data_IF_220407026123
#
_entry.id   IF_220407026123
#
_cell.length_a   1.000
_cell.length_b   1.000
_cell.length_c   1.000
_cell.angle_alpha   90.00
_cell.angle_beta   90.00
_cell.angle_gamma   90.00
#
_symmetry.space_group_name_H-M   'P 1'
#
loop_
_entity.id
_entity.type
_entity.pdbx_description
1 polymer ?
#
# COMPACT_ATOMS: atom_id res chain seq x y z
N UNK A 1 -10.22 -11.53 13.46
CA UNK A 1 -8.74 -11.10 12.97
C UNK A 1 -9.35 -9.97 12.06
N UNK A 2 -9.10 -8.81 13.12
CA UNK A 2 -9.24 -6.97 12.16
C UNK A 2 -8.06 -6.91 11.26
N UNK A 3 -8.13 -6.78 9.93
CA UNK A 3 -6.66 -6.23 9.23
C UNK A 3 -6.91 -4.93 8.41
N UNK A 4 -6.14 -4.12 8.32
CA UNK A 4 -5.91 -3.31 7.40
C UNK A 4 -5.00 -3.01 6.04
N UNK A 5 -5.41 -1.91 5.40
CA UNK A 5 -4.38 -2.65 3.90
C UNK A 5 -3.75 -1.08 4.00
N UNK A 6 -2.21 -1.04 3.80
CA UNK A 6 -1.16 0.16 3.42
C UNK A 6 -0.98 0.06 2.18
N UNK A 7 -0.99 1.36 1.78
CA UNK A 7 -1.21 1.08 -0.20
C UNK A 7 0.02 2.74 -0.32
N UNK A 8 1.33 1.90 -0.69
CA UNK A 8 2.34 2.83 -1.21
C UNK A 8 2.12 3.06 -2.61
N UNK A 9 1.60 4.09 -3.46
CA UNK A 9 1.81 4.53 -4.56
C UNK A 9 3.23 5.76 -5.28
N UNK A 10 2.07 6.12 -6.55
CA UNK A 10 3.12 7.20 -6.93
C UNK A 10 2.36 7.99 -7.97
N UNK A 11 2.77 8.76 -7.99
CA UNK A 11 2.03 10.07 -8.75
C UNK A 11 1.21 9.52 -10.12
N UNK A 12 0.58 9.83 -10.46
CA UNK A 12 -0.55 9.35 -12.01
C UNK A 12 -0.02 7.89 -12.30
N UNK A 13 -0.41 6.89 -10.86
CA UNK A 13 -0.62 5.95 -11.14
C UNK A 13 -1.70 5.26 -11.28
N UNK A 14 -2.29 4.24 -12.77
CA UNK A 14 -3.73 4.25 -12.54
C UNK A 14 -3.71 2.60 -11.70
N UNK A 15 -2.96 1.88 -12.07
CA UNK A 15 -3.02 0.52 -10.83
C UNK A 15 -2.98 0.74 -9.62
N UNK A 16 -2.96 1.80 -9.02
CA UNK A 16 -3.13 2.76 -7.99
C UNK A 16 -4.18 3.10 -7.34
N UNK A 17 -5.35 3.75 -8.23
CA UNK A 17 -6.23 4.35 -8.71
C UNK A 17 -7.05 3.13 -8.49
N UNK A 18 -7.14 1.78 -9.27
CA UNK A 18 -7.80 0.31 -9.29
C UNK A 18 -7.93 0.11 -8.56
N UNK A 19 -6.86 -0.38 -7.58
CA UNK A 19 -6.42 -0.94 -6.19
C UNK A 19 -7.22 -0.04 -4.95
N UNK A 20 -7.07 1.33 -5.05
CA UNK A 20 -7.89 1.96 -3.69
C UNK A 20 -9.56 2.24 -3.95
N UNK A 21 -10.07 2.28 -5.50
CA UNK A 21 -11.25 1.89 -5.97
C UNK A 21 -12.40 0.66 -5.33
N UNK A 22 -10.70 -0.56 -6.18
CA UNK A 22 -11.50 -2.03 -5.80
C UNK A 22 -11.55 -2.28 -4.31
N UNK A 23 -10.90 -1.81 -3.21
CA UNK A 23 -11.32 -1.65 -1.94
C UNK A 23 -12.02 -0.42 -1.35
N UNK A 24 -12.19 0.23 -1.64
CA UNK A 24 -13.35 0.89 -0.99
C UNK A 24 -14.68 0.72 -1.73
N UNK A 25 -15.23 -0.15 -2.99
CA UNK A 25 -15.99 -0.58 -3.63
C UNK A 25 -16.71 -2.10 -2.38
N UNK A 26 -15.36 -2.67 -1.66
CA UNK A 26 -16.05 -3.95 -1.35
C UNK A 26 -15.81 -3.25 0.60
N UNK A 27 -15.85 -2.27 0.70
CA UNK A 27 -15.83 -1.33 1.77
C UNK A 27 -14.64 -2.06 3.21
N UNK A 28 -13.71 -2.21 2.45
CA UNK A 28 -12.57 -2.32 2.57
C UNK A 28 -12.09 -1.47 3.10
N UNK A 29 -11.03 -1.18 4.66
CA UNK A 29 -10.33 0.09 5.03
C UNK A 29 -9.05 -0.18 4.58
N UNK A 30 -8.23 1.13 4.30
CA UNK A 30 -6.84 1.19 4.02
C UNK A 30 -6.29 2.43 4.10
N UNK A 31 -4.98 2.44 4.40
CA UNK A 31 -4.21 3.79 4.83
C UNK A 31 -3.01 3.88 3.78
N UNK A 32 -3.21 4.98 3.13
CA UNK A 32 -2.36 5.99 2.39
C UNK A 32 -1.21 7.00 2.94
N UNK A 33 -1.58 6.32 4.17
CA UNK A 33 -0.28 7.64 5.17
C UNK A 33 0.04 6.38 6.40
N UNK A 34 1.34 7.13 6.65
CA UNK A 34 1.73 6.11 8.04
C UNK A 34 0.95 6.52 9.33
N UNK A 35 1.48 6.18 10.66
CA UNK A 35 1.09 6.50 12.09
C UNK A 35 1.45 7.91 12.20
N UNK A 36 2.05 8.42 11.62
CA UNK A 36 3.14 9.91 11.76
C UNK A 36 1.94 10.89 11.09
N UNK A 37 1.42 10.41 10.02
CA UNK A 37 0.30 11.59 9.26
C UNK A 37 0.89 11.32 7.76
N UNK A 38 2.28 10.86 7.73
CA UNK A 38 2.62 11.07 6.80
C UNK A 38 2.69 10.35 4.82
N UNK A 39 2.65 11.11 3.90
CA UNK A 39 2.29 9.92 3.00
C UNK A 39 2.84 9.07 2.70
N UNK A 40 2.49 8.11 2.25
CA UNK A 40 3.04 6.86 1.00
C UNK A 40 2.80 7.03 0.10
N UNK A 41 2.95 7.91 -0.76
CA UNK A 41 2.78 8.33 -1.87
C UNK A 41 4.25 8.67 -2.17
N UNK A 42 5.04 7.67 -3.40
CA UNK A 42 6.64 7.60 -3.41
C UNK A 42 7.03 8.58 -4.69
N UNK A 43 7.44 10.28 -4.75
CA UNK A 43 7.54 10.96 -5.70
C UNK A 43 8.85 11.28 -5.66
N UNK A 44 9.31 11.32 -6.43
CA UNK A 44 10.86 11.39 -6.52
C UNK A 44 10.77 12.68 -7.13
N UNK A 45 10.24 13.38 -7.65
CA UNK A 45 9.90 14.20 -8.01
C UNK A 45 9.26 15.77 -7.26
N UNK A 46 9.17 15.44 -5.87
CA UNK A 46 8.02 15.79 -4.75
C UNK A 46 9.27 17.16 -4.67
N UNK A 47 8.89 18.20 -4.38
CA UNK A 47 9.16 19.73 -4.09
C UNK A 47 10.08 19.66 -3.02
N UNK A 48 9.65 19.11 -2.11
CA UNK A 48 9.76 19.10 -0.72
C UNK A 48 11.60 17.79 -0.74
N UNK A 49 12.42 18.54 -0.01
CA UNK A 49 13.90 17.07 -0.15
C UNK A 49 13.48 15.85 -0.03
N UNK A 50 13.21 16.22 1.44
CA UNK A 50 12.98 15.21 2.11
C UNK A 50 12.09 14.18 2.11
N UNK A 51 10.53 14.54 1.28
CA UNK A 51 10.07 13.32 0.50
C UNK A 51 10.62 13.15 -0.04
N UNK A 52 11.49 13.45 -1.09
CA UNK A 52 12.35 13.57 -2.38
C UNK A 52 13.20 12.50 -1.86
N UNK A 53 14.28 12.71 -0.94
CA UNK A 53 14.85 11.35 -0.50
C UNK A 53 14.44 10.35 0.26
N UNK A 54 13.40 10.45 0.77
CA UNK A 54 12.32 9.12 1.36
C UNK A 54 12.13 8.66 0.41
N UNK A 55 11.45 8.81 -0.75
CA UNK A 55 11.25 8.22 -1.56
C UNK A 55 11.81 7.83 -2.74
N UNK A 56 13.05 8.24 -2.91
CA UNK A 56 14.26 7.89 -3.83
C UNK A 56 14.97 6.03 -2.81
N UNK A 57 14.72 6.45 -1.68
CA UNK A 57 15.22 5.05 -0.63
C UNK A 57 13.91 4.30 -0.35
N UNK A 58 12.59 4.88 -0.77
CA UNK A 58 11.85 3.50 -0.54
C UNK A 58 11.90 2.91 -1.59
N UNK A 59 11.73 3.12 -2.91
CA UNK A 59 12.09 2.89 -4.38
C UNK A 59 13.13 1.47 -4.25
N UNK A 60 14.49 2.08 -3.81
CA UNK A 60 15.32 0.88 -4.01
C UNK A 60 15.05 -0.14 -2.48
N UNK A 61 14.37 0.24 -1.25
CA UNK A 61 13.98 -0.85 -0.58
C UNK A 61 13.02 -2.03 -1.34
N UNK A 62 11.84 -1.04 -1.97
CA UNK A 62 11.20 -2.06 -2.98
C UNK A 62 11.73 -2.81 -3.85
N UNK A 63 12.59 -2.34 -4.54
CA UNK A 63 13.00 -3.35 -5.98
C UNK A 63 14.32 -4.34 -4.92
N UNK A 64 14.81 -3.74 -3.77
CA UNK A 64 15.40 -5.13 -2.74
C UNK A 64 14.84 -6.20 -2.73
N UNK A 65 13.32 -5.77 -1.82
CA UNK A 65 12.75 -6.82 -1.48
C UNK A 65 11.55 -7.42 -2.83
N UNK A 66 11.95 -7.25 -4.24
CA UNK A 66 11.28 -7.41 -5.09
C UNK A 66 10.10 -7.48 -5.67
N UNK A 67 9.99 -5.93 -5.20
CA UNK A 67 8.35 -4.88 -5.76
C UNK A 67 8.60 -4.05 -6.89
N UNK A 68 8.83 -4.30 -7.94
CA UNK A 68 9.43 -3.40 -9.12
C UNK A 68 8.58 -2.28 -9.70
N UNK A 69 6.93 -2.79 -9.66
CA UNK A 69 5.93 -1.89 -10.19
C UNK A 69 4.95 -1.06 -8.70
N UNK A 70 4.33 0.12 -9.00
CA UNK A 70 3.16 0.45 -8.09
C UNK A 70 1.72 -0.07 -8.29
N UNK A 71 1.08 -0.34 -7.30
CA UNK A 71 0.79 -0.06 -5.98
C UNK A 71 1.70 -1.15 -5.37
N UNK A 72 2.37 -0.87 -3.99
CA UNK A 72 3.08 -1.66 -3.44
C UNK A 72 2.05 -1.85 -2.25
N UNK A 73 1.31 -2.95 -2.00
CA UNK A 73 0.34 -3.10 -1.22
C UNK A 73 0.30 -3.93 -0.33
N UNK A 74 0.50 -3.38 1.57
CA UNK A 74 0.65 -4.42 2.56
C UNK A 74 -0.64 -4.54 2.94
N UNK A 75 -0.85 -6.00 4.12
CA UNK A 75 -2.06 -6.28 4.44
C UNK A 75 -1.16 -6.03 6.00
N UNK A 76 -1.78 -5.76 7.05
CA UNK A 76 -1.29 -5.72 8.63
C UNK A 76 -2.23 -6.26 9.78
N UNK A 77 -2.24 -6.93 10.23
CA UNK A 77 -3.14 -7.06 11.78
C UNK A 77 -3.28 -5.60 13.06
N UNK A 78 -4.37 -5.55 12.44
CA UNK A 78 -4.63 -4.43 13.73
C UNK A 78 -4.25 -4.62 14.94
N UNK A 79 -4.37 -5.87 15.47
CA UNK A 79 -3.91 -5.82 16.63
C UNK A 79 -2.48 -5.76 17.09
N UNK A 80 -1.57 -6.69 16.27
CA UNK A 80 0.05 -6.81 16.47
C UNK A 80 0.33 -5.77 16.04
N UNK A 81 -0.21 -4.99 14.51
CA UNK A 81 0.52 -4.44 13.76
C UNK A 81 1.67 -5.28 12.71
N UNK A 82 1.65 -6.55 13.00
CA UNK A 82 2.81 -7.17 12.11
C UNK A 82 2.26 -7.17 10.59
N UNK A 83 3.03 -7.97 10.14
CA UNK A 83 2.98 -7.48 8.41
C UNK A 83 2.60 -8.52 8.11
N UNK A 84 1.40 -9.19 7.10
CA UNK A 84 1.16 -10.78 7.34
C UNK A 84 1.25 -10.99 5.65
N UNK A 85 0.97 -9.98 4.68
CA UNK A 85 1.56 -10.29 3.13
C UNK A 85 2.24 -8.48 2.62
N UNK A 86 2.70 -8.88 1.84
CA UNK A 86 2.97 -7.90 0.76
C UNK A 86 3.39 -8.13 -0.82
N UNK A 87 2.98 -7.22 -1.87
CA UNK A 87 2.77 -7.47 -2.45
C UNK A 87 2.85 -6.53 -3.99
N UNK A 88 3.24 -6.25 -5.17
CA UNK A 88 3.01 -5.05 -5.95
C UNK A 88 2.36 -5.15 -7.06
N UNK A 89 1.57 -4.36 -7.50
CA UNK A 89 1.03 -3.93 -8.58
C UNK A 89 -0.67 -4.36 -8.20
N UNK A 90 -1.55 -3.91 -9.25
CA UNK A 90 -3.21 -4.29 -8.83
C UNK A 90 -2.99 -5.58 -8.53
N UNK A 91 -3.69 -6.37 -7.51
CA UNK A 91 -3.71 -7.90 -8.04
C UNK A 91 -5.26 -8.51 -7.20
N UNK A 92 -6.40 -8.08 -7.89
CA UNK A 92 -8.08 -7.93 -7.24
C UNK A 92 -8.34 -9.72 -6.74
N UNK A 93 -7.54 -10.71 -7.40
CA UNK A 93 -7.21 -11.82 -6.49
C UNK A 93 -7.27 -11.83 -5.10
N UNK A 94 -5.68 -11.20 -5.28
CA UNK A 94 -4.89 -11.07 -3.69
C UNK A 94 -6.19 -10.32 -2.93
N UNK A 95 -6.65 -9.01 -3.22
CA UNK A 95 -7.23 -8.08 -2.94
C UNK A 95 -8.88 -8.88 -2.40
N UNK A 96 -8.90 -9.85 -3.02
CA UNK A 96 -10.25 -10.61 -2.77
C UNK A 96 -10.55 -11.08 -2.02
N UNK A 97 -8.88 -12.57 -1.75
CA UNK A 97 -8.47 -12.92 -0.98
C UNK A 97 -8.38 -13.06 0.91
N UNK A 98 -7.72 -12.09 1.06
CA UNK A 98 -7.39 -10.63 2.16
C UNK A 98 -9.01 -10.05 2.23
N UNK A 99 -9.66 -9.55 1.80
CA UNK A 99 -11.18 -9.03 2.25
C UNK A 99 -11.64 -10.23 2.35
N UNK A 100 -11.73 -11.63 2.03
CA UNK A 100 -12.53 -12.68 2.47
C UNK A 100 -11.85 -12.92 4.58
N UNK A 101 -10.61 -13.02 3.97
CA UNK A 101 -10.04 -13.32 5.53
C UNK A 101 -10.67 -11.90 6.48
N UNK A 102 -10.62 -10.95 6.03
CA UNK A 102 -11.04 -9.70 6.78
C UNK A 102 -12.26 -10.10 7.37
N UNK A 103 -13.14 -10.39 6.80
CA UNK A 103 -14.91 -10.99 6.60
C UNK A 103 -15.25 -12.03 7.55
N UNK A 104 -13.94 -13.06 7.73
CA UNK A 104 -14.04 -13.80 9.05
C UNK A 104 -13.64 -14.29 10.18
N UNK A 105 -13.51 -12.91 10.82
CA UNK A 105 -12.60 -12.28 12.01
C UNK A 105 -13.59 -11.11 12.64
#
# INVERSE_FOLDING_TARGET
MAIHFVIYEKPNCESCRLTKRWLAEHGQHFRTKNHRGESNLVDINANNPLKRAWSHQKIVKFREAGYDRFPVVRVRDDATGDVLATWSGFRPEALASWTAINQLG
#
